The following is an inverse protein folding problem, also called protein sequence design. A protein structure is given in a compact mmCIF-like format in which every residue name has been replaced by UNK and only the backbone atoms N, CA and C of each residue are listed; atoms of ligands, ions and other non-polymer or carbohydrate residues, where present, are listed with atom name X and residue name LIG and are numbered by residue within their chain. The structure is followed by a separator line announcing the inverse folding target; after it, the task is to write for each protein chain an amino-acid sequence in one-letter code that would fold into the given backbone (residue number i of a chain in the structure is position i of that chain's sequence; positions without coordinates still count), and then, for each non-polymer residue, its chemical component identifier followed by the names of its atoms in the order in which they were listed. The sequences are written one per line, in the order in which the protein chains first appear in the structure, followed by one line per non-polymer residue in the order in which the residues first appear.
data_IF_340655668060
#
_entry.id   IF_340655668060
#
_cell.length_a   1.000
_cell.length_b   1.000
_cell.length_c   1.000
_cell.angle_alpha   90.00
_cell.angle_beta   90.00
_cell.angle_gamma   90.00
#
_symmetry.space_group_name_H-M   'P 1'
#
loop_
_entity.id
_entity.type
_entity.pdbx_description
1 polymer ?
#
# COMPACT_ATOMS: atom_id res chain seq x y z
N UNK A 1 3.90 -14.63 -2.77
CA UNK A 1 2.55 -15.42 -1.69
C UNK A 1 1.96 -16.28 -2.15
N UNK A 2 1.11 -15.82 -3.50
CA UNK A 2 0.16 -17.06 -3.92
C UNK A 2 0.47 -18.34 -3.98
N UNK A 3 1.78 -18.20 -5.02
CA UNK A 3 2.71 -19.43 -5.24
C UNK A 3 2.67 -20.31 -3.97
N UNK A 4 3.21 -19.99 -2.97
CA UNK A 4 3.67 -20.48 -1.53
C UNK A 4 2.09 -21.20 -1.33
N UNK A 5 0.84 -20.39 -1.34
CA UNK A 5 -0.17 -20.51 -0.74
C UNK A 5 -0.36 -22.49 -1.34
N UNK A 6 -0.20 -22.22 -2.77
CA UNK A 6 -0.80 -23.26 -3.40
C UNK A 6 -0.36 -24.37 -3.33
N UNK A 7 1.23 -24.45 -2.85
CA UNK A 7 1.79 -25.62 -3.18
C UNK A 7 2.03 -26.15 -1.54
N UNK A 8 1.49 -25.23 -0.67
CA UNK A 8 1.69 -25.61 0.99
C UNK A 8 0.70 -26.79 1.24
N UNK A 9 -0.01 -27.53 0.64
CA UNK A 9 -0.80 -28.39 0.79
C UNK A 9 -2.06 -28.05 1.67
N UNK A 10 -2.15 -27.05 2.48
CA UNK A 10 -3.35 -26.47 2.98
C UNK A 10 -4.22 -24.94 1.80
N UNK A 11 -5.25 -25.09 1.87
CA UNK A 11 -6.27 -24.13 1.50
C UNK A 11 -5.57 -22.61 2.77
N UNK A 12 -5.34 -21.45 1.54
CA UNK A 12 -4.82 -20.69 2.07
C UNK A 12 -5.58 -19.21 1.15
N UNK A 13 -5.88 -18.44 2.04
CA UNK A 13 -6.70 -17.27 1.29
C UNK A 13 -5.85 -15.63 1.61
N UNK A 14 -6.16 -14.98 0.59
CA UNK A 14 -5.32 -13.63 0.37
C UNK A 14 -6.40 -12.17 0.31
N UNK A 15 -6.32 -11.79 1.53
CA UNK A 15 -7.07 -10.52 1.98
C UNK A 15 -6.60 -9.48 2.02
N UNK A 16 -6.90 -8.25 0.97
CA UNK A 16 -6.48 -6.62 0.52
C UNK A 16 -6.63 -6.00 2.02
N UNK A 17 -5.06 -5.49 2.88
CA UNK A 17 -5.61 -4.99 3.91
C UNK A 17 -4.92 -3.54 4.10
N UNK A 18 -5.58 -2.36 4.42
CA UNK A 18 -4.77 -1.49 4.48
C UNK A 18 -5.03 -0.90 6.12
N UNK A 19 -3.78 -0.27 6.18
CA UNK A 19 -3.01 0.29 7.08
C UNK A 19 -2.88 1.51 6.71
N UNK A 20 -2.82 2.80 7.26
CA UNK A 20 -3.13 4.32 7.71
C UNK A 20 -2.17 4.56 9.13
N UNK A 21 -0.94 4.40 9.05
CA UNK A 21 -0.26 4.56 10.50
C UNK A 21 0.59 5.58 10.07
N UNK A 22 1.17 6.33 8.95
CA UNK A 22 2.69 6.63 8.50
C UNK A 22 3.08 7.84 9.69
N UNK A 23 2.43 8.26 10.38
CA UNK A 23 2.25 9.56 10.77
C UNK A 23 2.77 9.34 12.02
N UNK A 24 2.55 8.09 12.81
CA UNK A 24 3.06 7.84 14.24
C UNK A 24 4.71 7.62 14.20
N UNK A 25 4.65 7.19 13.45
CA UNK A 25 6.50 7.09 12.59
C UNK A 25 6.69 6.99 11.47
N UNK A 26 6.63 8.58 10.80
CA UNK A 26 7.14 8.80 9.41
C UNK A 26 8.34 8.12 8.54
N UNK A 27 8.36 7.73 7.54
CA UNK A 27 9.43 7.60 6.82
C UNK A 27 10.47 8.19 6.94
N UNK A 28 11.59 8.30 6.88
CA UNK A 28 12.96 9.08 6.29
C UNK A 28 12.27 9.61 5.72
N UNK A 29 12.62 11.65 5.41
CA UNK A 29 12.57 12.18 4.14
C UNK A 29 13.52 11.55 3.39
N UNK A 30 12.82 11.89 1.91
CA UNK A 30 13.66 11.01 0.50
C UNK A 30 14.54 12.63 0.15
N UNK A 31 15.81 12.75 1.00
CA UNK A 31 16.64 14.12 0.14
C UNK A 31 16.71 13.17 -1.17
N UNK A 32 17.25 14.36 -2.55
CA UNK A 32 17.47 13.99 -3.39
C UNK A 32 18.53 14.40 -3.56
N UNK A 33 19.96 13.39 -3.85
CA UNK A 33 20.99 13.93 -4.07
C UNK A 33 20.78 15.40 -5.01
N UNK A 34 21.94 16.17 -5.18
CA UNK A 34 21.74 17.38 -6.01
C UNK A 34 22.17 16.51 -7.65
N UNK A 35 21.04 16.57 -8.76
CA UNK A 35 21.24 16.29 -9.43
C UNK A 35 22.50 16.24 -10.44
N UNK A 36 23.02 15.09 -10.73
CA UNK A 36 24.13 14.85 -11.29
C UNK A 36 23.65 15.59 -13.21
N UNK A 37 24.09 16.59 -13.63
CA UNK A 37 23.77 17.12 -14.93
C UNK A 37 24.34 16.35 -15.80
N UNK A 38 25.22 15.18 -15.77
CA UNK A 38 25.53 14.68 -16.70
C UNK A 38 24.02 13.27 -17.41
N UNK A 39 23.10 13.16 -16.64
CA UNK A 39 22.21 11.95 -17.03
C UNK A 39 20.64 12.89 -17.19
N UNK A 40 20.74 13.39 -18.35
CA UNK A 40 20.01 14.74 -18.97
C UNK A 40 19.50 13.78 -20.38
N UNK A 41 19.62 12.40 -20.07
CA UNK A 41 19.96 11.66 -21.52
C UNK A 41 18.63 10.60 -21.97
N UNK A 42 17.72 10.01 -20.99
CA UNK A 42 16.76 9.46 -20.65
C UNK A 42 14.97 9.90 -21.09
N UNK A 43 14.43 9.92 -22.11
CA UNK A 43 13.10 10.40 -21.71
C UNK A 43 12.07 9.67 -22.06
N UNK A 44 12.00 8.82 -20.65
CA UNK A 44 10.38 7.69 -20.79
C UNK A 44 10.92 7.44 -19.21
N UNK A 45 9.98 7.19 -18.31
CA UNK A 45 9.12 6.90 -16.61
C UNK A 45 9.15 5.45 -16.68
N UNK A 46 10.36 4.48 -16.85
CA UNK A 46 10.15 3.08 -16.40
C UNK A 46 10.76 3.24 -14.89
N UNK A 47 9.67 2.76 -14.56
CA UNK A 47 9.44 2.47 -13.00
C UNK A 47 10.32 1.11 -12.71
N UNK A 48 11.40 1.10 -12.16
CA UNK A 48 12.21 0.10 -11.27
C UNK A 48 13.49 0.42 -11.45
N UNK A 49 14.15 1.59 -10.77
CA UNK A 49 15.39 1.25 -10.14
C UNK A 49 14.82 1.46 -8.23
N UNK A 50 15.44 0.41 -7.81
CA UNK A 50 15.93 0.67 -6.21
C UNK A 50 17.11 1.22 -6.39
N UNK A 51 16.98 2.75 -6.43
CA UNK A 51 17.81 3.81 -6.10
C UNK A 51 17.52 3.95 -4.33
N UNK A 52 18.31 3.52 -3.99
CA UNK A 52 18.48 3.68 -2.94
C UNK A 52 18.54 5.30 -2.38
N UNK A 53 17.37 5.78 -2.34
CA UNK A 53 17.38 7.27 -1.46
C UNK A 53 18.47 7.50 -0.53
N UNK A 54 19.16 8.11 -0.82
CA UNK A 54 20.03 8.70 -0.01
C UNK A 54 19.90 9.27 1.48
N UNK A 55 19.37 8.72 2.06
CA UNK A 55 18.73 8.94 3.31
C UNK A 55 20.25 9.02 4.00
N UNK A 56 20.50 10.59 3.96
CA UNK A 56 21.08 11.59 4.96
C UNK A 56 20.59 11.06 6.60
N UNK A 57 21.32 10.03 7.12
CA UNK A 57 21.23 9.57 8.20
C UNK A 57 22.45 9.91 9.00
N UNK A 58 22.77 11.42 9.78
CA UNK A 58 23.28 11.85 10.57
C UNK A 58 23.82 11.10 12.05
N UNK A 59 24.36 10.47 12.39
CA UNK A 59 24.51 9.82 13.50
C UNK A 59 24.17 10.46 15.30
N UNK A 60 22.79 10.20 14.89
CA UNK A 60 22.10 11.27 16.44
C UNK A 60 20.88 12.21 15.62
N UNK A 61 20.03 11.70 14.27
CA UNK A 61 19.29 12.02 14.59
C UNK A 61 17.62 11.30 14.60
N UNK A 62 17.41 12.49 15.63
CA UNK A 62 16.08 11.95 15.92
C UNK A 62 14.74 11.48 15.27
N UNK A 63 14.14 10.01 15.49
CA UNK A 63 13.36 9.65 15.22
C UNK A 63 11.78 10.53 15.85
N UNK A 64 10.98 10.88 14.44
CA UNK A 64 9.70 11.68 15.27
C UNK A 64 8.85 11.02 15.32
N UNK A 65 8.73 11.02 16.54
CA UNK A 65 6.86 10.14 16.57
C UNK A 65 6.14 11.35 17.26
N UNK A 66 4.85 10.51 17.18
CA UNK A 66 3.57 11.59 17.00
C UNK A 66 2.46 10.64 17.74
N UNK A 67 1.75 11.52 18.54
CA UNK A 67 0.67 10.78 18.96
C UNK A 67 -0.77 10.86 18.02
N UNK A 68 -1.32 10.25 17.03
CA UNK A 68 -1.84 10.35 16.14
C UNK A 68 -2.79 8.78 15.96
N UNK A 69 -4.19 9.11 15.58
CA UNK A 69 -5.29 8.82 15.20
C UNK A 69 -4.58 7.46 14.18
N UNK A 70 -4.96 6.23 14.26
CA UNK A 70 -4.51 4.96 12.80
C UNK A 70 -5.77 4.39 12.56
N UNK A 71 -6.02 3.67 11.75
CA UNK A 71 -6.35 3.09 10.85
C UNK A 71 -6.17 1.72 10.14
N UNK A 72 -6.85 0.86 10.36
CA UNK A 72 -6.87 -0.67 9.69
C UNK A 72 -8.23 -1.13 9.21
N UNK A 73 -7.96 -1.62 8.24
CA UNK A 73 -9.13 -1.73 7.17
C UNK A 73 -9.01 -3.06 6.52
N UNK A 74 -9.30 -4.56 6.93
CA UNK A 74 -9.36 -5.46 5.82
C UNK A 74 -10.62 -5.94 5.06
N UNK A 75 -10.99 -5.98 3.34
CA UNK A 75 -12.12 -6.50 2.65
C UNK A 75 -11.75 -7.87 2.37
N UNK A 76 -13.10 -8.36 1.90
CA UNK A 76 -13.05 -9.35 1.71
C UNK A 76 -12.02 -10.15 0.66
N UNK A 77 -12.07 -11.53 0.60
CA UNK A 77 -10.92 -12.38 -0.26
C UNK A 77 -10.83 -12.26 -1.14
N UNK A 78 -10.06 -12.49 -2.03
CA UNK A 78 -9.92 -12.11 -3.32
C UNK A 78 -9.65 -13.54 -4.26
N UNK A 79 -10.39 -13.75 -5.04
CA UNK A 79 -9.88 -14.96 -5.80
C UNK A 79 -9.41 -14.87 -7.08
N UNK A 80 -8.30 -15.58 -7.45
CA UNK A 80 -7.42 -15.18 -8.56
C UNK A 80 -8.09 -16.07 -9.63
N UNK A 81 -9.37 -16.43 -10.01
CA UNK A 81 -10.10 -17.06 -10.73
C UNK A 81 -10.52 -15.73 -11.94
N UNK A 82 -11.41 -15.35 -10.65
CA UNK A 82 -12.50 -14.00 -10.79
C UNK A 82 -11.70 -12.83 -11.66
N UNK A 83 -10.04 -12.75 -10.82
CA UNK A 83 -9.32 -11.65 -11.39
C UNK A 83 -8.77 -11.92 -13.23
N UNK A 84 -8.47 -13.20 -13.43
CA UNK A 84 -7.51 -13.74 -14.50
C UNK A 84 -8.38 -14.20 -15.58
N UNK A 85 -9.76 -14.37 -15.64
CA UNK A 85 -10.69 -14.85 -16.68
C UNK A 85 -10.31 -13.38 -17.77
N UNK A 86 -10.08 -12.56 -17.85
CA UNK A 86 -9.76 -11.72 -18.87
C UNK A 86 -8.45 -12.01 -19.69
N UNK A 87 -7.33 -12.73 -18.92
CA UNK A 87 -5.92 -13.00 -19.18
C UNK A 87 -5.72 -13.20 -19.99
N UNK A 88 -4.59 -13.56 -20.99
CA UNK A 88 -4.46 -14.74 -21.85
C UNK A 88 -3.34 -14.84 -21.59
N UNK A 89 -2.62 -14.04 -21.03
CA UNK A 89 -0.85 -14.38 -20.51
C UNK A 89 -0.56 -14.47 -19.37
N UNK A 90 0.30 -15.27 -18.74
CA UNK A 90 0.18 -15.67 -17.21
C UNK A 90 1.15 -14.42 -16.42
N UNK A 91 1.61 -13.06 -17.76
CA UNK A 91 2.00 -12.42 -16.86
C UNK A 91 1.08 -11.14 -16.70
N UNK A 92 0.19 -10.86 -17.95
CA UNK A 92 -1.19 -10.24 -17.71
C UNK A 92 -1.75 -10.62 -16.25
N UNK A 93 -1.96 -11.87 -16.20
CA UNK A 93 -2.78 -12.74 -14.83
C UNK A 93 -1.72 -12.31 -13.82
N UNK A 94 -0.67 -12.28 -13.55
CA UNK A 94 0.20 -12.05 -12.03
C UNK A 94 -0.56 -10.51 -11.99
N UNK A 95 -0.52 -9.59 -12.92
CA UNK A 95 -0.42 -8.00 -12.81
C UNK A 95 -1.68 -7.50 -12.94
N UNK A 96 -2.90 -8.20 -13.48
CA UNK A 96 -4.35 -8.16 -13.22
C UNK A 96 -4.40 -8.35 -11.36
N UNK A 97 -4.19 -9.50 -11.26
CA UNK A 97 -4.41 -9.87 -10.02
C UNK A 97 -3.93 -8.99 -9.07
N UNK A 98 -2.69 -8.10 -9.24
CA UNK A 98 -1.85 -7.53 -8.17
C UNK A 98 -2.56 -6.20 -8.03
N UNK A 99 -2.86 -5.55 -9.50
CA UNK A 99 -3.20 -4.31 -9.68
C UNK A 99 -4.91 -4.40 -8.68
N UNK A 100 -5.75 -5.68 -8.99
CA UNK A 100 -6.98 -5.73 -8.51
C UNK A 100 -7.09 -5.78 -6.53
N UNK A 101 -6.13 -6.51 -5.96
CA UNK A 101 -5.58 -6.32 -4.68
C UNK A 101 -5.22 -5.09 -4.32
N UNK A 102 -4.62 -4.05 -5.37
CA UNK A 102 -3.69 -3.06 -4.66
C UNK A 102 -4.76 -2.10 -5.46
N UNK A 103 -5.93 -2.12 -6.12
CA UNK A 103 -6.79 -0.80 -6.11
C UNK A 103 -8.04 -1.12 -4.75
N UNK A 104 -8.30 -2.34 -4.68
CA UNK A 104 -8.91 -2.45 -3.22
C UNK A 104 -8.44 -2.22 -1.60
N UNK A 105 -6.88 -2.45 -1.89
CA UNK A 105 -6.19 -1.35 -0.84
C UNK A 105 -6.04 -0.22 -0.92
N UNK A 106 -6.13 0.74 -1.79
CA UNK A 106 -6.04 1.72 -1.84
C UNK A 106 -7.74 2.21 -1.86
N UNK A 107 -8.74 1.98 -2.43
CA UNK A 107 -10.27 2.01 -2.21
C UNK A 107 -10.57 2.02 -0.45
N UNK A 108 -9.92 1.44 0.59
CA UNK A 108 -9.92 1.23 1.80
C UNK A 108 -8.86 2.20 2.53
N UNK A 109 -7.33 2.23 1.83
CA UNK A 109 -6.59 3.54 2.62
C UNK A 109 -7.18 5.02 2.33
N UNK A 110 -7.97 5.49 1.05
CA UNK A 110 -8.77 6.30 0.87
C UNK A 110 -9.90 6.84 1.91
N UNK A 111 -10.58 6.04 2.04
CA UNK A 111 -11.43 5.72 3.56
C UNK A 111 -10.94 6.45 4.76
N UNK A 112 -10.32 5.21 5.07
CA UNK A 112 -8.92 5.50 6.46
C UNK A 112 -8.12 6.93 6.77
N UNK A 113 -8.09 7.61 5.36
CA UNK A 113 -7.46 9.05 4.91
C UNK A 113 -8.65 9.86 4.99
N UNK A 114 -9.59 9.86 4.99
CA UNK A 114 -11.36 10.59 4.77
C UNK A 114 -11.48 10.71 6.25
N UNK A 115 -11.20 9.19 6.97
CA UNK A 115 -11.67 9.24 8.76
C UNK A 115 -10.60 9.73 9.45
N UNK A 116 -9.37 9.66 9.35
CA UNK A 116 -8.41 10.22 9.94
C UNK A 116 -7.99 11.92 9.70
N UNK A 117 -7.73 11.99 8.36
CA UNK A 117 -7.04 13.58 8.43
C UNK A 117 -8.37 14.03 7.72
N UNK A 118 -9.15 13.59 7.06
CA UNK A 118 -10.77 14.44 6.77
C UNK A 118 -11.30 14.88 7.73
N UNK A 119 -11.39 14.01 9.32
CA UNK A 119 -11.46 14.28 10.05
C UNK A 119 -13.14 14.18 10.03
N UNK A 120 -13.86 13.04 9.10
CA UNK A 120 -14.70 12.68 9.21
C UNK A 120 -15.24 11.00 9.98
N UNK A 121 -14.29 10.84 10.79
CA UNK A 121 -14.78 9.73 11.49
C UNK A 121 -15.03 8.42 11.01
N UNK A 122 -16.22 8.03 11.87
CA UNK A 122 -17.38 6.98 11.71
C UNK A 122 -18.28 7.58 10.34
N UNK A 123 -18.11 8.57 9.98
CA UNK A 123 -18.94 8.62 8.29
C UNK A 123 -18.41 8.78 7.04
N UNK A 124 -16.94 8.73 7.24
CA UNK A 124 -16.28 8.17 6.01
C UNK A 124 -16.96 6.78 5.53
N UNK A 125 -17.44 6.01 6.12
CA UNK A 125 -17.98 5.04 6.04
C UNK A 125 -18.39 4.43 4.44
N UNK A 126 -17.93 3.96 4.07
CA UNK A 126 -19.08 3.28 2.82
C UNK A 126 -19.59 2.37 2.90
N UNK A 127 -20.88 2.05 1.95
CA UNK A 127 -21.35 0.66 1.73
C UNK A 127 -20.97 -0.41 2.07
N UNK A 128 -19.53 -0.77 1.51
CA UNK A 128 -18.27 -1.61 1.53
C UNK A 128 -17.57 -1.62 2.52
N UNK A 129 -17.31 -0.18 3.13
CA UNK A 129 -16.04 0.01 4.35
C UNK A 129 -16.83 0.81 5.23
N UNK A 130 -17.14 -0.52 6.53
CA UNK A 130 -17.76 0.48 7.31
C UNK A 130 -16.52 0.32 8.90
N UNK A 131 -16.45 1.82 9.22
CA UNK A 131 -15.53 2.42 10.28
C UNK A 131 -16.19 1.86 11.32
N UNK A 132 -15.11 1.27 12.63
CA UNK A 132 -16.23 1.26 14.10
C UNK A 132 -14.77 1.43 14.93
N UNK A 133 -14.90 1.75 16.06
CA UNK A 133 -13.96 2.06 17.06
C UNK A 133 -13.89 0.91 18.77
N UNK A 134 -14.14 -0.88 18.06
CA UNK A 134 -14.58 -1.46 18.88
C UNK A 134 -13.60 -1.55 20.73
N UNK A 135 -13.09 -0.34 21.05
CA UNK A 135 -12.61 -0.17 22.53
C UNK A 135 -13.14 0.28 23.21
N UNK A 136 -14.73 0.56 23.27
CA UNK A 136 -15.46 1.07 24.13
C UNK A 136 -15.34 0.11 25.34
#
# INVERSE_FOLDING_TARGET
MRRLVEHSGVTGHIYPLALSCYDIMPPPPLVFPPQCQSCNKFPYPVYLNFRVLQVEKEIGEKRIIAFCGVGLSVAPGFNFSDAVASSMTPEEARDAYCQALFNSVNDQYDVLRSAIHGQQGSRASTPTILLSQPWD
#
